data_IF_684837745210
#
_entry.id   IF_684837745210
#
_cell.length_a   1.000
_cell.length_b   1.000
_cell.length_c   1.000
_cell.angle_alpha   90.00
_cell.angle_beta   90.00
_cell.angle_gamma   90.00
#
_symmetry.space_group_name_H-M   'P 1'
#
loop_
_entity.id
_entity.type
_entity.pdbx_description
1 polymer ?
#
# COMPACT_ATOMS: atom_id res chain seq x y z
N UNK A 1 6.71 -7.15 7.80
CA UNK A 1 7.22 -6.27 7.11
C UNK A 1 6.69 -6.73 5.22
N UNK A 2 5.94 -6.33 4.75
CA UNK A 2 5.65 -6.77 2.77
C UNK A 2 7.17 -6.16 2.40
N UNK A 3 7.60 -7.75 1.46
CA UNK A 3 8.42 -7.35 0.64
C UNK A 3 7.59 -6.78 -0.53
N UNK A 4 7.93 -6.23 -1.20
CA UNK A 4 6.96 -5.69 -2.59
C UNK A 4 7.76 -6.44 -3.66
N UNK A 5 7.51 -8.10 -4.44
CA UNK A 5 7.61 -8.13 -5.39
C UNK A 5 7.93 -7.03 -6.62
N UNK A 6 9.38 -7.06 -7.17
CA UNK A 6 9.46 -5.99 -8.27
C UNK A 6 10.42 -4.74 -7.66
N UNK A 7 10.32 -4.48 -6.57
CA UNK A 7 11.10 -3.49 -5.86
C UNK A 7 12.17 -4.09 -4.78
N UNK A 8 13.74 -3.34 -4.60
CA UNK A 8 14.00 -3.60 -3.09
C UNK A 8 13.52 -2.93 -2.32
N UNK A 9 12.36 -2.35 -2.59
CA UNK A 9 12.20 -1.60 -1.13
C UNK A 9 11.03 -2.04 -0.47
N UNK A 10 10.81 -2.38 0.85
CA UNK A 10 10.51 -3.45 1.76
C UNK A 10 9.60 -2.07 2.33
N UNK A 11 8.03 -2.74 2.60
CA UNK A 11 7.19 -1.75 3.27
C UNK A 11 7.08 -2.16 4.71
N UNK A 12 7.87 -1.75 5.64
CA UNK A 12 7.37 -1.53 7.16
C UNK A 12 5.97 -1.39 7.36
N UNK A 13 5.82 -1.99 8.86
CA UNK A 13 4.84 -1.67 9.35
C UNK A 13 5.03 -0.37 9.72
N UNK A 14 3.85 0.91 9.70
CA UNK A 14 4.11 2.02 10.32
C UNK A 14 4.23 3.02 8.90
N UNK A 15 4.31 2.50 7.60
CA UNK A 15 4.35 3.19 6.48
C UNK A 15 3.34 3.87 6.60
N UNK A 16 3.21 5.41 6.70
CA UNK A 16 2.26 6.23 6.30
C UNK A 16 1.87 6.48 4.52
N UNK A 17 0.91 6.21 3.54
CA UNK A 17 0.54 6.60 2.61
C UNK A 17 -0.37 7.38 2.40
N UNK A 18 -0.13 8.85 2.04
CA UNK A 18 -0.98 9.54 1.62
C UNK A 18 -1.57 9.75 0.05
N UNK A 19 -2.90 10.06 0.14
CA UNK A 19 -3.78 9.96 -1.28
C UNK A 19 -4.26 8.77 -1.38
N UNK A 20 -4.93 8.40 -0.75
CA UNK A 20 -5.57 6.91 -1.30
C UNK A 20 -6.74 6.95 -1.68
N UNK A 21 -6.84 6.21 -3.18
CA UNK A 21 -8.07 6.08 -3.48
C UNK A 21 -8.87 4.36 -3.22
N UNK A 22 -10.07 4.40 -2.95
CA UNK A 22 -10.69 3.36 -2.57
C UNK A 22 -11.64 2.75 -3.82
N UNK A 23 -11.08 1.34 -3.82
CA UNK A 23 -11.57 0.67 -5.37
C UNK A 23 -12.80 -0.44 -5.08
N UNK A 24 -13.48 -0.73 -5.61
CA UNK A 24 -14.48 -1.69 -5.43
C UNK A 24 -14.03 -2.98 -6.41
N UNK A 25 -13.02 -3.38 -6.10
CA UNK A 25 -12.20 -4.81 -6.96
C UNK A 25 -11.84 -5.61 -5.98
N UNK A 26 -10.15 -6.45 -6.71
CA UNK A 26 -9.50 -7.48 -5.60
C UNK A 26 -9.02 -6.89 -4.43
N UNK A 27 -8.12 -5.36 -4.82
CA UNK A 27 -7.97 -4.64 -3.71
C UNK A 27 -9.32 -3.58 -3.40
N UNK A 28 -8.88 -3.65 -2.43
CA UNK A 28 -9.83 -2.20 -1.08
C UNK A 28 -9.35 -0.94 -1.64
N UNK A 29 -7.78 -1.09 -1.85
CA UNK A 29 -7.08 0.52 -1.33
C UNK A 29 -6.24 0.66 -2.49
N UNK A 30 -6.04 1.25 -3.40
CA UNK A 30 -4.95 1.80 -4.38
C UNK A 30 -4.61 2.86 -3.57
N UNK A 31 -3.11 3.00 -3.70
CA UNK A 31 -2.09 3.70 -3.15
C UNK A 31 -1.13 4.51 -3.65
N UNK A 32 -0.67 5.20 -3.84
CA UNK A 32 1.15 5.49 -4.21
C UNK A 32 2.10 5.88 -3.08
N UNK A 33 2.76 4.94 -3.26
CA UNK A 33 3.95 5.00 -2.18
C UNK A 33 5.13 6.03 -2.87
N UNK A 34 5.86 6.49 -2.25
CA UNK A 34 7.00 7.62 -2.82
C UNK A 34 8.40 6.10 -2.83
N UNK A 35 8.86 6.19 -4.18
CA UNK A 35 10.02 5.25 -4.03
C UNK A 35 8.93 3.86 -4.64
N UNK A 36 8.54 3.55 -4.37
CA UNK A 36 7.54 1.98 -4.96
C UNK A 36 6.76 1.89 -5.93
N UNK A 37 5.53 3.06 -5.82
CA UNK A 37 4.96 3.15 -7.28
C UNK A 37 3.45 3.33 -6.67
N UNK A 38 2.46 2.52 -7.39
CA UNK A 38 1.15 2.54 -7.32
C UNK A 38 1.15 1.00 -6.80
N UNK A 39 0.25 0.45 -5.64
CA UNK A 39 0.31 -0.16 -4.58
C UNK A 39 -1.45 -0.32 -4.50
N UNK A 40 -1.53 -1.59 -5.10
CA UNK A 40 -2.87 -2.11 -4.04
C UNK A 40 -2.71 -3.19 -2.81
N UNK A 41 -3.33 -2.34 -1.96
CA UNK A 41 -3.47 -2.79 -0.63
C UNK A 41 -4.51 -3.19 -0.25
N UNK A 42 -5.18 -4.50 0.70
CA UNK A 42 -6.23 -4.82 1.07
C UNK A 42 -6.15 -4.30 2.95
N UNK A 43 -7.77 -3.71 2.83
CA UNK A 43 -8.02 -3.31 3.86
C UNK A 43 -7.62 -3.99 5.60
N UNK A 44 -7.52 -4.90 5.26
CA UNK A 44 -6.97 -6.18 6.45
C UNK A 44 -5.44 -5.74 6.84
N UNK A 45 -4.63 -5.25 5.94
CA UNK A 45 -2.99 -4.51 6.24
C UNK A 45 -3.06 -2.94 6.44
N UNK A 46 -4.02 -2.50 6.43
CA UNK A 46 -4.03 -0.93 6.42
C UNK A 46 -4.58 -0.88 7.77
N UNK A 47 -3.94 0.48 8.78
CA UNK A 47 -5.05 0.87 9.31
C UNK A 47 -5.33 2.57 9.23
N UNK A 48 -6.56 3.22 9.51
CA UNK A 48 -7.08 3.72 9.33
C UNK A 48 -6.54 5.01 10.30
N UNK A 49 -4.91 5.80 10.11
CA UNK A 49 -5.00 6.85 11.42
C UNK A 49 -5.40 8.45 11.07
#
# INVERSE_FOLDING_TARGET
DLKVKGSSAVVKVGTRVKNIRLVEGDHDIDCRIPGIGAMGLKSEFVKKA
#
